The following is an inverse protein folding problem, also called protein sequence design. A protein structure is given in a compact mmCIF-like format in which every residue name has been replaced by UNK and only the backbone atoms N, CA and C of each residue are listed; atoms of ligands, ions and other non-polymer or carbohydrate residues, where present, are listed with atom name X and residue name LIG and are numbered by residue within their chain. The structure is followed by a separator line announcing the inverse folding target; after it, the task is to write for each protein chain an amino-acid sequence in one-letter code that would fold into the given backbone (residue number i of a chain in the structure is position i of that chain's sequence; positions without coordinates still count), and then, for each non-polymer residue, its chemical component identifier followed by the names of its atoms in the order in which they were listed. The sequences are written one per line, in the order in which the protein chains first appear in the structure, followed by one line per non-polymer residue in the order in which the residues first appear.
data_IF_937008409651
#
_entry.id   IF_937008409651
#
_cell.length_a   1.000
_cell.length_b   1.000
_cell.length_c   1.000
_cell.angle_alpha   90.00
_cell.angle_beta   90.00
_cell.angle_gamma   90.00
#
_symmetry.space_group_name_H-M   'P 1'
#
loop_
_entity.id
_entity.type
_entity.pdbx_description
1 polymer ?
#
# COMPACT_ATOMS: atom_id res chain seq x y z
N UNK A 1 6.56 -46.43 -29.31
CA UNK A 1 5.75 -45.00 -29.88
C UNK A 1 4.78 -44.74 -28.25
N UNK A 2 3.91 -45.86 -28.13
CA UNK A 2 2.91 -45.95 -27.01
C UNK A 2 3.30 -45.52 -26.17
N UNK A 3 4.24 -46.16 -24.88
CA UNK A 3 5.29 -45.22 -23.86
C UNK A 3 5.49 -44.07 -23.72
N UNK A 4 6.08 -43.94 -24.72
CA UNK A 4 6.73 -42.49 -24.92
C UNK A 4 5.79 -41.89 -24.79
N UNK A 5 4.34 -41.68 -25.32
CA UNK A 5 3.70 -40.54 -26.11
C UNK A 5 2.66 -40.76 -24.28
N UNK A 6 2.66 -42.00 -23.74
CA UNK A 6 2.15 -41.52 -22.34
C UNK A 6 2.62 -41.26 -21.50
N UNK A 7 4.15 -41.32 -21.61
CA UNK A 7 4.94 -40.25 -20.70
C UNK A 7 5.26 -38.80 -20.96
N UNK A 8 5.22 -38.52 -22.01
CA UNK A 8 4.71 -37.38 -22.54
C UNK A 8 3.73 -36.44 -21.57
N UNK A 9 2.24 -37.28 -21.99
CA UNK A 9 1.00 -36.80 -21.37
C UNK A 9 1.34 -36.73 -20.05
N UNK A 10 2.09 -37.63 -18.79
CA UNK A 10 1.69 -37.66 -17.63
C UNK A 10 3.16 -36.59 -17.06
N UNK A 11 3.88 -36.47 -17.94
CA UNK A 11 4.70 -35.03 -17.82
C UNK A 11 4.26 -33.71 -17.95
N UNK A 12 3.12 -33.76 -19.06
CA UNK A 12 2.57 -32.37 -18.88
C UNK A 12 1.67 -32.00 -17.95
N UNK A 13 0.80 -33.53 -17.67
CA UNK A 13 0.10 -33.40 -16.69
C UNK A 13 0.75 -33.03 -15.54
N UNK A 14 1.43 -33.43 -14.66
CA UNK A 14 2.44 -32.84 -13.55
C UNK A 14 3.16 -31.71 -13.84
N UNK A 15 3.75 -31.27 -14.55
CA UNK A 15 3.72 -29.73 -15.06
C UNK A 15 2.62 -28.92 -14.71
N UNK A 16 1.19 -29.52 -15.35
CA UNK A 16 0.07 -28.39 -15.24
C UNK A 16 -0.53 -28.26 -13.96
N UNK A 17 -0.08 -29.35 -12.73
CA UNK A 17 -0.56 -29.56 -11.67
C UNK A 17 0.53 -28.73 -10.96
N UNK A 18 1.85 -28.69 -10.86
CA UNK A 18 3.20 -28.13 -10.30
C UNK A 18 2.31 -26.70 -10.46
N UNK A 19 2.20 -26.11 -11.74
CA UNK A 19 2.16 -25.06 -12.18
C UNK A 19 0.44 -24.25 -11.65
N UNK A 20 -0.52 -25.27 -11.52
CA UNK A 20 -2.03 -24.60 -11.09
C UNK A 20 -1.35 -24.56 -9.21
N UNK A 21 -0.70 -25.40 -8.75
CA UNK A 21 -0.38 -25.08 -7.55
C UNK A 21 0.57 -23.42 -7.16
N UNK A 22 1.65 -23.53 -8.28
CA UNK A 22 1.83 -22.37 -8.09
C UNK A 22 1.47 -20.88 -8.08
N UNK A 23 0.30 -20.87 -8.75
CA UNK A 23 -0.56 -19.62 -9.05
C UNK A 23 -1.00 -19.81 -7.61
N UNK A 24 -1.89 -20.61 -6.69
CA UNK A 24 -2.50 -20.72 -6.04
C UNK A 24 -2.00 -20.10 -4.80
N UNK A 25 -0.24 -20.73 -4.75
CA UNK A 25 0.61 -19.96 -3.23
C UNK A 25 1.00 -18.25 -3.63
N UNK A 26 1.12 -18.31 -5.20
CA UNK A 26 1.10 -16.77 -5.22
C UNK A 26 0.23 -15.49 -5.63
N UNK A 27 -1.23 -16.26 -5.79
CA UNK A 27 -2.47 -15.53 -5.08
C UNK A 27 -2.84 -15.28 -3.73
N UNK A 28 -2.53 -16.44 -3.16
CA UNK A 28 -2.31 -16.47 -1.27
C UNK A 28 -1.32 -15.56 -0.96
N UNK A 29 -0.28 -15.05 -1.26
CA UNK A 29 0.59 -14.43 -0.73
C UNK A 29 0.33 -13.05 -1.55
N UNK A 30 -0.29 -12.78 -2.54
CA UNK A 30 -0.85 -11.35 -2.54
C UNK A 30 -1.87 -11.34 -1.66
N UNK A 31 -2.75 -11.93 -1.21
CA UNK A 31 -3.90 -11.35 -0.36
C UNK A 31 -3.35 -11.61 1.18
N UNK A 32 -2.78 -12.22 1.36
CA UNK A 32 -1.62 -12.14 2.69
C UNK A 32 -0.63 -10.68 2.73
N UNK A 33 -0.31 -10.46 1.78
CA UNK A 33 0.70 -9.15 1.88
C UNK A 33 -0.39 -7.94 1.92
N UNK A 34 -1.61 -7.77 1.43
CA UNK A 34 -2.36 -6.86 1.14
C UNK A 34 -3.04 -7.17 2.81
N UNK A 35 -3.49 -7.73 3.60
CA UNK A 35 -4.00 -7.94 4.96
C UNK A 35 -2.32 -7.18 5.84
N UNK A 36 -1.33 -7.36 5.14
CA UNK A 36 -0.39 -6.54 5.76
C UNK A 36 -0.37 -4.67 5.94
N UNK A 37 -0.81 -4.86 4.82
CA UNK A 37 -1.33 -3.46 4.18
C UNK A 37 -2.59 -2.79 5.24
N UNK A 38 -3.40 -3.20 5.16
CA UNK A 38 -4.95 -3.27 5.70
C UNK A 38 -4.46 -3.21 7.71
N UNK A 39 -3.92 -3.47 7.95
CA UNK A 39 -2.97 -3.74 9.47
C UNK A 39 -3.02 -2.54 9.62
N UNK A 40 -1.95 -1.96 8.94
CA UNK A 40 -1.41 -0.78 9.22
C UNK A 40 -2.29 0.63 9.19
N UNK A 41 -2.18 0.26 8.21
CA UNK A 41 -4.14 1.35 7.92
C UNK A 41 -5.04 1.64 8.56
N UNK A 42 -5.23 0.27 9.23
CA UNK A 42 -6.73 0.12 10.40
C UNK A 42 -5.34 0.81 11.82
N UNK A 43 -4.62 0.58 11.61
CA UNK A 43 -3.75 1.18 13.21
C UNK A 43 -3.44 3.16 13.19
N UNK A 44 -3.31 3.28 12.07
CA UNK A 44 -3.77 4.45 11.12
C UNK A 44 -4.77 5.39 11.66
N UNK A 45 -5.54 4.76 11.17
CA UNK A 45 -6.93 5.68 11.65
C UNK A 45 -7.22 5.51 13.21
N UNK A 46 -6.80 4.34 13.76
CA UNK A 46 -7.05 4.78 15.22
C UNK A 46 -6.50 5.67 15.86
N UNK A 47 -5.68 6.06 15.61
CA UNK A 47 -4.37 7.22 15.81
C UNK A 47 -4.98 8.65 15.41
N UNK A 48 -5.93 8.83 14.19
CA UNK A 48 -6.32 10.26 13.55
C UNK A 48 -6.55 10.79 14.69
N UNK A 49 -8.43 10.04 15.39
CA UNK A 49 -9.05 11.03 15.90
C UNK A 49 -7.86 11.77 17.94
N UNK A 50 -6.95 10.98 18.35
CA UNK A 50 -6.30 11.14 19.43
C UNK A 50 -5.59 12.54 18.52
N UNK A 51 -4.96 12.27 17.54
CA UNK A 51 -4.16 13.50 16.80
C UNK A 51 -5.04 15.17 16.84
N UNK A 52 -5.99 14.54 16.20
CA UNK A 52 -7.04 15.52 16.24
C UNK A 52 -7.94 16.00 17.35
N UNK A 53 -7.75 15.55 18.19
CA UNK A 53 -7.83 15.96 19.61
C UNK A 53 -6.95 16.78 20.65
N UNK A 54 -5.74 15.86 20.48
CA UNK A 54 -4.36 16.45 21.11
C UNK A 54 -4.18 17.96 20.13
N UNK A 55 -4.07 18.43 19.09
CA UNK A 55 -4.22 19.43 18.12
C UNK A 55 -5.32 20.32 18.86
N UNK A 56 -6.84 20.09 18.43
CA UNK A 56 -7.63 20.94 18.88
C UNK A 56 -7.55 21.64 20.19
N UNK A 57 -6.85 21.37 21.32
CA UNK A 57 -6.67 21.84 22.15
C UNK A 57 -5.80 23.04 22.64
N UNK A 58 -4.72 23.05 21.47
CA UNK A 58 -3.95 24.29 21.11
C UNK A 58 -3.83 24.96 20.05
N UNK A 59 -4.91 24.57 18.94
CA UNK A 59 -5.40 25.54 18.03
C UNK A 59 -6.54 25.58 18.03
N UNK A 60 -7.22 26.86 17.84
CA UNK A 60 -8.52 27.33 17.76
C UNK A 60 -9.35 27.62 16.83
N UNK A 61 -8.61 28.31 15.29
CA UNK A 61 -8.85 29.44 14.50
C UNK A 61 -8.32 27.89 13.42
N UNK A 62 -8.09 26.93 13.53
CA UNK A 62 -7.21 25.86 12.41
C UNK A 62 -8.64 24.91 11.89
N UNK A 63 -9.61 25.00 12.11
CA UNK A 63 -10.94 23.76 12.02
C UNK A 63 -11.44 23.58 10.30
N UNK A 64 -10.44 23.98 9.32
CA UNK A 64 -10.14 23.57 7.94
C UNK A 64 -9.45 22.28 7.84
N UNK A 65 -8.63 22.26 8.47
CA UNK A 65 -7.50 21.20 8.62
C UNK A 65 -7.66 20.18 9.12
N UNK A 66 -8.47 20.24 10.13
CA UNK A 66 -9.11 19.25 11.48
C UNK A 66 -10.08 18.71 10.74
N UNK A 67 -10.98 19.17 10.28
CA UNK A 67 -12.25 18.85 9.18
C UNK A 67 -11.75 17.88 8.28
N UNK A 68 -11.05 18.28 7.60
CA UNK A 68 -10.15 17.52 5.96
C UNK A 68 -9.71 16.10 6.87
N UNK A 69 -8.74 16.03 7.85
CA UNK A 69 -8.41 14.77 8.52
C UNK A 69 -9.57 13.77 9.19
N UNK A 70 -10.13 14.49 9.85
CA UNK A 70 -11.33 13.92 9.89
C UNK A 70 -12.50 13.44 8.93
N UNK A 71 -12.77 13.60 7.90
CA UNK A 71 -13.62 13.38 6.62
C UNK A 71 -12.68 12.05 5.83
N UNK A 72 -11.35 12.50 5.87
CA UNK A 72 -10.32 11.09 5.01
C UNK A 72 -9.99 9.80 6.10
N UNK A 73 -10.72 10.08 7.18
CA UNK A 73 -10.97 8.87 7.86
C UNK A 73 -11.67 7.77 6.85
N UNK A 74 -10.55 6.31 6.84
CA UNK A 74 -11.47 5.16 6.00
C UNK A 74 -12.90 4.90 5.77
N UNK A 75 -13.20 4.63 4.60
CA UNK A 75 -14.58 3.81 4.43
C UNK A 75 -13.75 2.43 3.88
N UNK A 76 -14.62 1.52 4.72
CA UNK A 76 -14.08 0.18 4.11
C UNK A 76 -14.49 -0.47 2.45
N UNK A 77 -15.24 0.01 2.12
CA UNK A 77 -15.89 -0.75 0.97
C UNK A 77 -14.83 0.35 -0.45
N UNK A 78 -13.98 0.71 -0.70
CA UNK A 78 -13.47 0.94 -1.50
C UNK A 78 -12.25 0.03 -2.18
N UNK A 79 -12.48 0.12 -3.89
CA UNK A 79 -11.48 0.03 -4.79
C UNK A 79 -10.41 0.04 -4.66
N UNK A 80 -9.31 -0.32 -4.96
CA UNK A 80 -7.88 -0.37 -4.29
C UNK A 80 -7.28 0.91 -5.22
N UNK A 81 -7.70 1.37 -6.37
CA UNK A 81 -7.82 2.88 -6.99
C UNK A 81 -7.91 3.86 -5.67
N UNK A 82 -9.59 4.24 -5.57
CA UNK A 82 -9.98 4.96 -4.55
C UNK A 82 -9.31 4.98 -3.08
N UNK A 83 -9.15 4.11 -2.48
CA UNK A 83 -8.22 3.74 -1.25
C UNK A 83 -6.48 4.16 -1.56
N UNK A 84 -6.13 4.04 -2.55
CA UNK A 84 -4.36 4.57 -2.69
C UNK A 84 -4.55 6.32 -2.65
N UNK A 85 -5.96 6.79 -3.38
CA UNK A 85 -5.71 7.83 -3.60
C UNK A 85 -6.82 8.82 -2.00
N UNK A 86 -6.84 8.13 -1.58
CA UNK A 86 -7.67 8.40 0.11
C UNK A 86 -6.38 8.36 0.95
N UNK A 87 -5.63 7.03 1.36
CA UNK A 87 -4.53 7.62 1.78
C UNK A 87 -3.12 8.57 1.46
N UNK A 88 -3.47 8.84 0.35
CA UNK A 88 -2.61 9.87 0.00
C UNK A 88 -3.27 11.44 0.64
N UNK A 89 -4.60 11.44 0.18
CA UNK A 89 -4.52 12.47 0.73
C UNK A 89 -4.73 12.91 2.49
N UNK A 90 -4.82 11.41 2.92
CA UNK A 90 -4.78 11.45 4.73
C UNK A 90 -3.03 11.72 5.08
N UNK A 91 -2.18 11.35 4.57
CA UNK A 91 -0.75 11.32 4.73
C UNK A 91 -0.41 12.81 4.75
N UNK A 92 -0.98 13.40 3.57
CA UNK A 92 -0.76 15.11 3.04
C UNK A 92 -1.51 15.74 4.40
N UNK A 93 -2.69 15.36 4.43
CA UNK A 93 -3.29 16.33 5.47
C UNK A 93 -2.65 16.26 7.16
N UNK A 94 -2.23 15.01 7.33
CA UNK A 94 -1.59 14.41 8.65
C UNK A 94 -0.05 15.29 8.58
N UNK A 95 0.73 15.10 7.34
CA UNK A 95 1.73 16.37 7.52
C UNK A 95 1.57 17.50 7.26
N UNK A 96 0.63 18.14 7.12
CA UNK A 96 0.16 19.53 7.03
C UNK A 96 -0.51 19.82 8.53
N UNK A 97 -0.69 18.97 9.43
CA UNK A 97 -1.28 18.67 10.75
C UNK A 97 0.40 18.96 11.61
N UNK A 98 1.39 18.36 11.44
CA UNK A 98 2.50 18.04 12.32
C UNK A 98 3.63 19.70 11.52
N UNK A 99 3.25 20.23 10.55
CA UNK A 99 3.78 21.49 10.24
C UNK A 99 2.75 22.74 10.67
N UNK A 100 1.70 22.08 11.19
CA UNK A 100 1.46 23.37 11.56
C UNK A 100 1.40 23.24 13.23
N UNK A 101 2.08 22.15 14.00
CA UNK A 101 2.70 22.05 15.58
C UNK A 101 3.86 23.11 15.36
N UNK A 102 4.73 23.39 13.78
CA UNK A 102 6.07 23.94 14.28
C UNK A 102 5.49 25.28 14.29
N UNK A 103 4.25 26.09 14.18
CA UNK A 103 3.94 27.59 14.75
C UNK A 103 3.24 27.20 16.11
N UNK A 104 2.84 26.18 16.97
CA UNK A 104 2.47 26.19 18.69
C UNK A 104 3.95 25.07 19.34
N UNK A 105 4.66 26.05 19.92
CA UNK A 105 5.74 25.65 20.39
C UNK A 105 5.02 24.28 22.04
N UNK A 106 4.07 25.21 22.53
CA UNK A 106 3.26 24.25 23.42
C UNK A 106 2.80 22.71 23.14
N UNK A 107 2.30 22.41 22.01
CA UNK A 107 1.67 22.17 21.08
C UNK A 107 2.76 20.86 20.75
N UNK A 108 3.95 20.96 20.48
CA UNK A 108 5.56 20.78 20.04
C UNK A 108 5.79 19.83 21.18
N UNK A 109 5.79 20.94 22.22
CA UNK A 109 6.61 20.30 23.56
C UNK A 109 5.78 19.30 24.27
N UNK A 110 3.99 18.99 24.05
CA UNK A 110 3.72 17.94 24.99
C UNK A 110 3.52 16.48 24.84
N UNK A 111 4.23 15.84 25.39
CA UNK A 111 4.25 14.10 25.51
C UNK A 111 2.89 13.53 24.71
N UNK A 112 2.09 13.77 24.91
CA UNK A 112 0.67 13.22 24.08
C UNK A 112 1.34 13.11 22.47
N UNK A 113 1.51 14.81 22.00
CA UNK A 113 1.74 15.08 20.68
C UNK A 113 3.07 14.38 20.02
N UNK A 114 3.99 14.40 21.23
CA UNK A 114 5.22 13.54 20.20
C UNK A 114 5.17 11.62 20.26
N UNK A 115 4.56 11.16 20.92
CA UNK A 115 4.09 10.15 20.97
C UNK A 115 3.48 9.48 19.56
N UNK A 116 2.15 10.32 19.46
CA UNK A 116 1.49 10.04 17.83
C UNK A 116 2.05 10.89 17.08
N UNK A 117 2.69 11.37 16.93
CA UNK A 117 3.72 11.74 15.76
C UNK A 117 4.74 10.83 15.80
N UNK A 118 5.85 10.24 17.26
CA UNK A 118 6.59 9.23 16.53
C UNK A 118 5.71 7.83 15.84
N UNK A 119 4.61 7.60 16.76
CA UNK A 119 3.69 6.25 16.50
C UNK A 119 3.57 6.16 14.81
N UNK A 120 2.61 7.11 14.43
CA UNK A 120 2.54 7.67 13.18
C UNK A 120 3.54 7.84 11.77
N UNK A 121 4.96 8.05 12.20
CA UNK A 121 5.98 7.70 11.28
C UNK A 121 6.40 6.49 11.86
N UNK A 122 6.49 5.87 12.73
CA UNK A 122 6.07 4.10 12.21
C UNK A 122 5.40 3.35 11.78
N UNK A 123 4.13 3.72 11.66
CA UNK A 123 3.84 3.17 10.93
C UNK A 123 3.70 3.52 9.01
N UNK A 124 3.90 5.05 9.16
CA UNK A 124 4.35 5.36 7.74
C UNK A 124 5.45 4.38 6.89
N UNK A 125 6.65 4.20 8.22
CA UNK A 125 8.09 3.46 7.57
C UNK A 125 7.07 1.66 7.31
N UNK A 126 6.29 1.24 8.19
CA UNK A 126 5.68 0.08 8.13
C UNK A 126 4.94 -0.33 7.14
N UNK A 127 4.33 0.92 6.63
CA UNK A 127 3.08 1.10 5.22
C UNK A 127 4.34 0.87 4.11
N UNK A 128 5.19 1.75 3.94
CA UNK A 128 6.01 1.44 2.41
C UNK A 128 6.27 0.25 2.78
N UNK A 129 7.13 -0.37 3.74
CA UNK A 129 7.23 -2.01 3.35
C UNK A 129 6.71 -2.73 3.00
N UNK A 130 4.98 -3.06 3.76
CA UNK A 130 3.97 -3.62 3.22
C UNK A 130 3.52 -3.34 2.01
N UNK A 131 3.26 -1.86 1.46
CA UNK A 131 2.97 -1.88 -0.01
C UNK A 131 4.88 -2.11 -1.50
N UNK A 132 5.32 -2.57 -0.56
CA UNK A 132 6.71 -2.97 -1.57
C UNK A 132 6.82 -4.09 -1.70
N UNK A 133 6.54 -5.21 -0.44
CA UNK A 133 6.09 -6.44 -0.68
C UNK A 133 5.35 -7.07 -1.80
N UNK A 134 3.66 -6.17 -1.35
CA UNK A 134 2.60 -6.44 -1.90
C UNK A 134 3.03 -6.06 -3.46
N UNK A 135 3.38 -5.23 -3.78
CA UNK A 135 3.53 -4.86 -5.04
C UNK A 135 4.81 -5.81 -5.66
N UNK A 136 5.25 -6.25 -4.99
CA UNK A 136 6.38 -7.51 -5.76
C UNK A 136 5.99 -8.68 -5.36
N UNK A 137 4.19 -8.91 -4.56
CA UNK A 137 3.87 -10.17 -4.57
C UNK A 137 2.98 -10.05 -5.66
N UNK A 138 2.04 -9.00 -6.13
CA UNK A 138 1.55 -8.69 -7.69
C UNK A 138 2.46 -8.92 -8.86
N UNK A 139 3.09 -8.34 -8.66
CA UNK A 139 4.27 -8.51 -9.63
C UNK A 139 4.87 -10.00 -9.97
N UNK A 140 4.74 -10.63 -8.94
CA UNK A 140 5.59 -12.22 -8.97
C UNK A 140 4.43 -12.63 -9.36
N UNK A 141 2.94 -12.90 -9.17
CA UNK A 141 1.73 -13.20 -9.51
C UNK A 141 1.77 -13.33 -11.23
N UNK A 142 1.42 -11.33 -11.35
CA UNK A 142 1.20 -10.78 -13.07
C UNK A 142 2.00 -11.93 -13.87
N UNK A 143 3.56 -12.03 -13.57
CA UNK A 143 4.57 -12.80 -14.23
C UNK A 143 4.23 -14.22 -14.56
N UNK A 144 3.51 -14.89 -13.83
CA UNK A 144 2.76 -16.44 -13.68
C UNK A 144 1.59 -16.09 -14.46
N UNK A 145 0.98 -15.31 -14.27
CA UNK A 145 -0.63 -15.40 -14.95
C UNK A 145 -0.35 -14.92 -16.79
N UNK A 146 0.18 -13.73 -16.73
CA UNK A 146 0.41 -13.73 -17.87
C UNK A 146 1.99 -13.96 -18.42
N UNK A 147 2.56 -14.81 -18.19
CA UNK A 147 4.09 -15.88 -18.83
C UNK A 147 3.59 -16.71 -19.16
N UNK A 148 4.23 -16.91 -20.63
CA UNK A 148 4.39 -18.56 -21.11
C UNK A 148 5.63 -19.37 -20.58
N UNK A 149 5.06 -20.56 -20.60
CA UNK A 149 3.80 -21.12 -20.61
C UNK A 149 2.46 -21.31 -19.75
N UNK A 150 2.61 -20.77 -18.52
CA UNK A 150 1.78 -20.47 -17.30
C UNK A 150 1.08 -20.33 -17.65
N UNK A 151 0.60 -19.24 -18.39
CA UNK A 151 -0.66 -18.55 -19.14
C UNK A 151 -1.53 -19.03 -19.47
N UNK A 152 -0.97 -20.64 -20.24
CA UNK A 152 -2.35 -21.59 -20.67
C UNK A 152 -2.78 -22.04 -19.28
N UNK A 153 -2.57 -22.40 -18.08
CA UNK A 153 -2.97 -22.95 -17.13
C UNK A 153 -3.72 -21.56 -16.42
N UNK A 154 -3.15 -20.67 -16.28
CA UNK A 154 -4.14 -19.39 -15.66
C UNK A 154 -5.40 -19.00 -16.39
N UNK A 155 -5.22 -19.59 -17.87
CA UNK A 155 -6.17 -18.73 -18.58
C UNK A 155 -7.14 -20.04 -18.60
N UNK A 156 -7.20 -21.29 -18.22
CA UNK A 156 -8.18 -22.29 -18.05
C UNK A 156 -8.58 -22.52 -16.64
N UNK A 157 -8.02 -22.07 -15.79
CA UNK A 157 -8.65 -21.80 -14.18
C UNK A 157 -9.13 -20.57 -13.75
N UNK A 158 -9.39 -19.54 -14.62
CA UNK A 158 -9.15 -18.46 -14.32
C UNK A 158 -8.87 -17.27 -13.58
N UNK A 159 -7.39 -17.72 -13.44
CA UNK A 159 -6.69 -16.80 -12.71
C UNK A 159 -5.96 -15.51 -13.80
N UNK A 160 -6.59 -14.30 -12.94
CA UNK A 160 -6.59 -13.16 -13.12
C UNK A 160 -5.13 -12.49 -12.44
N UNK A 161 -4.72 -11.24 -13.29
CA UNK A 161 -3.57 -10.57 -13.07
C UNK A 161 -4.30 -9.24 -11.85
N UNK A 162 -3.32 -8.93 -10.82
CA UNK A 162 -3.77 -8.05 -9.64
C UNK A 162 -3.39 -7.24 -9.86
N UNK A 163 -3.78 -6.05 -9.34
CA UNK A 163 -3.62 -4.58 -9.33
C UNK A 163 -2.82 -3.91 -8.51
N UNK A 164 -1.55 -3.07 -8.69
CA UNK A 164 -0.77 -2.90 -7.59
C UNK A 164 -1.38 -1.86 -7.28
N UNK A 165 -0.95 -1.20 -5.62
CA UNK A 165 -1.19 -0.27 -5.02
C UNK A 165 -0.16 0.70 -5.11
N UNK A 166 -0.93 1.45 -5.81
CA UNK A 166 0.16 3.07 -5.97
C UNK A 166 -0.87 4.39 -4.97
N UNK A 167 0.27 4.75 -4.76
CA UNK A 167 0.19 5.74 -3.80
C UNK A 167 1.32 7.39 -4.57
N UNK A 168 0.57 8.19 -5.01
CA UNK A 168 0.87 9.27 -5.60
C UNK A 168 1.82 9.87 -4.69
N UNK A 169 2.78 9.74 -4.44
CA UNK A 169 3.63 10.81 -3.63
C UNK A 169 4.13 11.40 -4.31
N UNK A 170 3.71 12.87 -4.41
CA UNK A 170 3.84 13.86 -5.79
C UNK A 170 5.43 14.31 -5.60
N UNK A 171 6.61 13.90 -4.53
CA UNK A 171 7.56 14.49 -3.94
C UNK A 171 8.40 13.33 -5.16
N UNK A 172 8.26 12.22 -5.45
CA UNK A 172 8.86 11.15 -6.14
C UNK A 172 8.81 11.04 -7.44
N UNK A 173 7.97 11.90 -8.32
CA UNK A 173 7.88 11.81 -9.81
C UNK A 173 8.45 13.21 -10.43
N UNK A 174 9.15 14.33 -9.55
CA UNK A 174 9.94 15.52 -10.09
C UNK A 174 11.32 14.52 -9.99
N UNK A 175 11.97 14.42 -10.88
CA UNK A 175 13.28 13.82 -11.01
C UNK A 175 13.98 16.04 -10.83
N UNK A 176 14.94 15.73 -10.09
CA UNK A 176 15.90 16.81 -9.82
C UNK A 176 16.11 16.95 -10.78
N UNK A 177 15.85 18.19 -11.71
CA UNK A 177 16.48 19.32 -12.33
C UNK A 177 17.63 19.74 -12.05
N UNK A 178 18.86 18.84 -13.08
CA UNK A 178 20.00 18.54 -12.93
C UNK A 178 20.53 20.06 -13.71
N UNK A 179 20.67 21.49 -13.59
CA UNK A 179 20.99 22.59 -13.95
C UNK A 179 22.39 22.03 -14.36
N UNK A 180 22.59 21.39 -15.29
CA UNK A 180 24.44 21.62 -16.03
C UNK A 180 24.59 22.76 -16.09
N UNK A 181 25.45 23.60 -15.50
CA UNK A 181 26.14 25.33 -15.34
C UNK A 181 26.72 24.68 -16.46
N UNK A 182 25.77 25.40 -17.89
CA UNK A 182 26.80 26.08 -19.06
C UNK A 182 28.17 27.35 -18.66
N UNK A 183 29.39 26.50 -18.44
CA UNK A 183 30.01 27.52 -18.55
C UNK A 183 30.73 28.29 -19.85
#
# INVERSE_FOLDING_TARGET
MTYTLVFLALAVLAWAVWTFNRLIRNRNRVDEAWAGIDVQLQRRYDLVPNLVSTVKGYVSHESKVLERVTRLRGQPEMDLPQRAQQETGLSRSIGRLFALAEDYPELKASDGFRQLHESLVEIEEHLQYARRYYNGSVRDNNNLVEGFPSMLVARLFGFISASFFEIELASQRSAPEISLGQT
#
